data_IF_597660082494
#
_entry.id   IF_597660082494
#
_cell.length_a   1.000
_cell.length_b   1.000
_cell.length_c   1.000
_cell.angle_alpha   90.00
_cell.angle_beta   90.00
_cell.angle_gamma   90.00
#
_symmetry.space_group_name_H-M   'P 1'
#
loop_
_entity.id
_entity.type
_entity.pdbx_description
1 polymer ?
#
# COMPACT_ATOMS: atom_id res chain seq x y z
N UNK A 1 -17.21 10.37 -53.29
CA UNK A 1 -15.35 10.51 -53.40
C UNK A 1 -14.84 10.62 -52.46
N UNK A 2 -14.10 9.12 -52.29
CA UNK A 2 -13.50 8.62 -51.47
C UNK A 2 -12.05 8.99 -50.59
N UNK A 3 -11.87 10.23 -49.82
CA UNK A 3 -10.40 10.67 -49.44
C UNK A 3 -10.03 9.40 -48.39
N UNK A 4 -9.44 8.41 -48.87
CA UNK A 4 -8.39 7.70 -47.84
C UNK A 4 -6.87 8.37 -47.57
N UNK A 5 -6.85 8.77 -46.39
CA UNK A 5 -5.86 9.85 -45.57
C UNK A 5 -5.06 8.31 -45.36
N UNK A 6 -3.62 8.18 -45.62
CA UNK A 6 -3.01 6.86 -44.98
C UNK A 6 -2.10 7.45 -44.41
N UNK A 7 -2.45 7.44 -42.70
CA UNK A 7 -1.64 7.16 -41.81
C UNK A 7 -0.14 6.43 -42.31
N UNK A 8 1.05 7.01 -42.44
CA UNK A 8 2.34 5.97 -42.35
C UNK A 8 2.71 6.02 -41.06
N UNK A 9 2.19 4.93 -39.81
CA UNK A 9 3.09 4.82 -38.80
C UNK A 9 4.12 3.58 -39.12
N UNK A 10 5.30 4.73 -38.64
CA UNK A 10 6.58 3.79 -38.85
C UNK A 10 6.69 2.48 -37.56
N UNK A 11 7.00 1.55 -38.15
CA UNK A 11 6.97 0.52 -36.93
C UNK A 11 8.98 0.84 -36.26
N UNK A 12 9.47 1.31 -35.90
CA UNK A 12 10.73 0.78 -35.87
C UNK A 12 10.89 2.74 -34.25
N UNK A 13 9.81 2.63 -33.66
CA UNK A 13 10.42 3.33 -32.06
C UNK A 13 9.64 2.48 -31.14
N UNK A 14 11.28 1.59 -31.03
CA UNK A 14 11.38 1.15 -29.15
C UNK A 14 11.33 2.16 -28.47
N UNK A 15 10.54 2.57 -27.21
CA UNK A 15 10.99 3.79 -26.52
C UNK A 15 12.02 3.28 -25.84
N UNK A 16 13.13 4.45 -25.73
CA UNK A 16 13.76 4.30 -25.10
C UNK A 16 13.86 4.51 -23.55
N UNK A 17 14.07 2.87 -22.71
CA UNK A 17 13.93 3.37 -21.50
C UNK A 17 14.74 4.22 -20.79
N UNK A 18 14.44 5.65 -20.32
CA UNK A 18 15.18 6.21 -19.51
C UNK A 18 15.97 5.93 -18.13
N UNK A 19 16.83 6.53 -17.42
CA UNK A 19 17.96 6.17 -16.34
C UNK A 19 17.44 5.66 -15.41
N UNK A 20 15.80 5.87 -15.18
CA UNK A 20 15.29 5.28 -14.24
C UNK A 20 14.55 3.66 -14.58
N UNK A 21 15.66 3.03 -14.88
CA UNK A 21 15.05 1.85 -15.32
C UNK A 21 15.17 0.79 -13.68
N UNK A 22 14.15 1.15 -13.38
CA UNK A 22 14.22 0.48 -11.63
C UNK A 22 13.99 -1.06 -11.92
N UNK A 23 14.94 -2.21 -11.45
CA UNK A 23 14.85 -3.74 -11.41
C UNK A 23 13.42 -3.90 -10.70
N UNK A 24 12.60 -5.00 -11.76
CA UNK A 24 11.37 -5.20 -11.37
C UNK A 24 11.75 -6.50 -10.95
N UNK A 25 11.43 -6.89 -9.52
CA UNK A 25 11.50 -8.12 -8.99
C UNK A 25 9.84 -8.38 -9.14
N UNK A 26 10.01 -9.86 -8.54
CA UNK A 26 9.19 -10.45 -8.58
C UNK A 26 8.28 -10.92 -6.83
N UNK A 27 7.30 -11.18 -6.51
CA UNK A 27 6.73 -11.21 -5.46
C UNK A 27 6.75 -12.70 -4.75
N UNK A 28 7.23 -13.60 -3.97
CA UNK A 28 7.13 -14.72 -3.22
C UNK A 28 5.52 -15.20 -3.10
N UNK A 29 4.98 -14.29 -3.27
CA UNK A 29 3.59 -15.10 -2.88
C UNK A 29 2.39 -15.33 -4.09
N UNK A 30 2.69 -14.25 -4.96
CA UNK A 30 2.07 -14.74 -6.46
C UNK A 30 2.78 -14.35 -7.89
N UNK A 31 3.85 -14.34 -7.67
CA UNK A 31 4.87 -14.63 -8.73
C UNK A 31 5.53 -13.75 -9.47
N UNK A 32 4.04 -12.12 -9.63
CA UNK A 32 4.16 -10.82 -10.58
C UNK A 32 5.09 -10.33 -10.42
N UNK A 33 5.79 -9.69 -11.57
CA UNK A 33 7.10 -8.77 -11.35
C UNK A 33 6.24 -7.51 -11.11
N UNK A 34 7.05 -6.80 -10.29
CA UNK A 34 6.69 -5.51 -9.25
C UNK A 34 7.77 -4.90 -9.22
N UNK A 35 7.28 -3.29 -9.72
CA UNK A 35 8.68 -2.32 -8.95
C UNK A 35 8.54 -2.10 -7.60
N UNK A 36 9.88 -2.18 -7.16
CA UNK A 36 9.94 -2.01 -5.03
C UNK A 36 9.67 -0.48 -4.85
N UNK A 37 9.35 0.63 -5.77
CA UNK A 37 9.31 1.82 -5.11
C UNK A 37 7.45 2.05 -5.14
N UNK A 38 7.05 1.14 -6.03
CA UNK A 38 5.71 0.93 -6.39
C UNK A 38 4.15 -0.09 -4.97
N UNK A 39 5.92 -0.65 -4.35
CA UNK A 39 5.31 -1.84 -3.48
C UNK A 39 4.57 -1.08 -2.34
N UNK A 40 3.29 -1.18 -1.69
CA UNK A 40 2.83 -1.09 -0.85
C UNK A 40 2.96 -2.00 0.75
N UNK A 41 3.69 -2.96 0.31
CA UNK A 41 4.46 -3.65 1.46
C UNK A 41 5.36 -3.10 1.92
N UNK A 42 5.53 -3.26 3.58
CA UNK A 42 6.63 -3.40 4.26
C UNK A 42 8.18 -3.76 3.60
N UNK A 43 7.64 -4.48 2.97
CA UNK A 43 9.03 -5.53 2.81
C UNK A 43 8.90 -5.67 0.94
N UNK A 44 9.09 -4.70 0.47
CA UNK A 44 8.94 -3.59 -1.00
C UNK A 44 9.97 -4.17 -1.59
N UNK A 45 10.94 -5.55 -1.02
CA UNK A 45 12.04 -6.55 -1.93
C UNK A 45 11.33 -7.95 -1.97
N UNK A 46 10.33 -8.10 -1.60
CA UNK A 46 9.85 -9.51 -1.08
C UNK A 46 8.23 -9.50 -1.47
N UNK A 47 7.75 -8.78 -1.68
CA UNK A 47 6.51 -8.98 -2.07
C UNK A 47 5.86 -7.18 -2.72
N UNK A 48 4.80 -7.45 -3.42
CA UNK A 48 4.01 -6.34 -4.33
C UNK A 48 3.38 -5.59 -4.09
N UNK A 49 2.51 -6.27 -2.99
CA UNK A 49 1.46 -5.52 -1.98
C UNK A 49 1.49 -6.13 0.00
N UNK A 50 1.06 -5.09 0.28
CA UNK A 50 0.91 -5.41 1.85
C UNK A 50 -0.24 -6.66 2.41
N UNK A 51 -1.03 -6.79 0.93
CA UNK A 51 -1.54 -7.85 1.30
C UNK A 51 -1.29 -9.57 1.06
N UNK A 52 -0.18 -9.16 0.04
CA UNK A 52 0.34 -10.54 -0.20
C UNK A 52 1.31 -10.80 0.90
N UNK A 53 1.84 -9.97 1.34
CA UNK A 53 2.85 -9.94 2.60
C UNK A 53 1.96 -10.31 3.74
N UNK A 54 0.72 -10.08 4.30
CA UNK A 54 -0.35 -10.48 5.04
C UNK A 54 -0.26 -11.92 4.88
N UNK A 55 -0.98 -12.15 3.50
CA UNK A 55 -1.35 -13.56 3.34
C UNK A 55 0.00 -14.74 3.72
N UNK A 56 1.05 -14.09 3.13
CA UNK A 56 2.56 -14.79 3.59
C UNK A 56 2.99 -14.90 5.23
N UNK A 57 2.65 -13.93 5.64
CA UNK A 57 3.51 -13.84 7.05
C UNK A 57 1.99 -14.62 8.00
N UNK A 58 1.29 -14.62 7.41
CA UNK A 58 -0.12 -14.97 8.40
C UNK A 58 -0.53 -14.20 9.23
N UNK A 59 -1.61 -13.63 8.92
CA UNK A 59 -2.47 -12.78 10.03
C UNK A 59 -4.02 -13.56 9.49
N UNK A 60 -3.66 -15.17 10.22
CA UNK A 60 -4.90 -15.87 10.77
C UNK A 60 -5.59 -15.23 11.65
N UNK A 61 -7.69 -15.47 11.01
CA UNK A 61 -8.23 -15.76 11.38
C UNK A 61 -8.08 -16.29 13.15
N UNK A 62 -7.43 -17.04 12.90
CA UNK A 62 -6.91 -18.08 14.20
C UNK A 62 -5.90 -17.82 15.09
N UNK A 63 -4.83 -16.58 14.44
CA UNK A 63 -4.09 -16.21 15.55
C UNK A 63 -4.98 -14.73 16.16
N UNK A 64 -6.01 -14.37 15.75
CA UNK A 64 -6.54 -13.15 16.87
C UNK A 64 -7.57 -13.63 17.36
N UNK A 65 -7.93 -15.49 17.27
CA UNK A 65 -8.57 -15.83 18.88
C UNK A 65 -7.56 -16.42 19.87
N UNK A 66 -6.64 -15.76 19.71
CA UNK A 66 -5.78 -15.82 20.87
C UNK A 66 -5.15 -14.61 21.59
N UNK A 67 -5.39 -13.67 20.78
CA UNK A 67 -4.74 -12.17 20.93
C UNK A 67 -6.10 -11.92 22.04
N UNK A 68 -5.88 -11.88 23.40
CA UNK A 68 -6.42 -11.14 24.24
C UNK A 68 -5.94 -9.74 24.60
N UNK A 69 -7.32 -8.67 24.27
CA UNK A 69 -7.15 -7.52 24.30
C UNK A 69 -6.32 -6.99 25.42
N UNK A 70 -5.40 -6.37 25.57
CA UNK A 70 -4.76 -5.48 26.66
C UNK A 70 -6.04 -4.40 27.11
N UNK A 71 -6.47 -4.29 28.54
CA UNK A 71 -7.10 -3.17 28.71
C UNK A 71 -5.93 -1.87 28.52
N UNK A 72 -6.29 -1.20 27.13
CA UNK A 72 -5.58 0.02 27.86
C UNK A 72 -6.27 1.16 28.54
N UNK A 73 -5.37 1.38 29.48
CA UNK A 73 -5.39 2.54 30.55
C UNK A 73 -5.95 3.44 29.93
N UNK A 74 -7.13 3.72 30.28
CA UNK A 74 -7.80 5.04 29.49
C UNK A 74 -7.61 5.67 30.91
N UNK A 75 -5.96 6.40 30.72
CA UNK A 75 -6.07 7.50 31.69
C UNK A 75 -7.25 8.85 31.44
N UNK A 76 -8.06 8.35 32.24
CA UNK A 76 -9.28 9.48 32.19
C UNK A 76 -8.66 11.20 32.08
N UNK A 77 -9.36 11.42 31.39
CA UNK A 77 -8.77 12.85 30.87
C UNK A 77 -9.51 13.67 31.96
N UNK A 78 -8.67 14.28 32.94
CA UNK A 78 -9.04 14.94 33.67
C UNK A 78 -9.34 16.23 33.74
N UNK A 79 -10.80 16.68 33.38
CA UNK A 79 -11.83 17.12 33.85
C UNK A 79 -11.52 18.12 34.37
N UNK A 80 -10.78 19.34 34.28
CA UNK A 80 -10.55 20.70 35.34
C UNK A 80 -11.96 20.82 35.30
N UNK A 81 -12.66 21.17 36.39
CA UNK A 81 -13.76 21.28 36.92
C UNK A 81 -13.81 23.16 37.44
N UNK A 82 -13.62 24.17 36.15
CA UNK A 82 -13.80 25.35 36.89
C UNK A 82 -14.83 25.46 37.47
N UNK A 83 -15.54 25.96 38.96
CA UNK A 83 -16.51 26.42 39.22
C UNK A 83 -17.13 27.48 38.48
N UNK A 84 -17.99 27.54 38.18
CA UNK A 84 -18.91 28.56 37.27
C UNK A 84 -19.33 29.38 38.62
N UNK A 85 -18.92 30.58 38.65
CA UNK A 85 -18.88 31.70 39.96
C UNK A 85 -20.86 32.14 39.24
N UNK A 86 -21.40 31.56 39.76
CA UNK A 86 -23.23 32.29 39.77
C UNK A 86 -23.10 33.74 39.64
N UNK A 87 -22.94 34.76 38.99
CA UNK A 87 -23.19 35.97 39.34
C UNK A 87 -25.25 36.54 39.27
N UNK A 88 -25.31 37.25 39.77
CA UNK A 88 -26.70 37.71 40.54
C UNK A 88 -28.22 38.20 39.49
#
# INVERSE_FOLDING_TARGET
>A
MVCAMAETTSPDAVPAFGPDSEEMLRCNRCELRYIPSKSTSSLRLTYCSFLCELGDLGFSIAGLEHMEPQPKAIEAPTVDLEPQESEP
#
